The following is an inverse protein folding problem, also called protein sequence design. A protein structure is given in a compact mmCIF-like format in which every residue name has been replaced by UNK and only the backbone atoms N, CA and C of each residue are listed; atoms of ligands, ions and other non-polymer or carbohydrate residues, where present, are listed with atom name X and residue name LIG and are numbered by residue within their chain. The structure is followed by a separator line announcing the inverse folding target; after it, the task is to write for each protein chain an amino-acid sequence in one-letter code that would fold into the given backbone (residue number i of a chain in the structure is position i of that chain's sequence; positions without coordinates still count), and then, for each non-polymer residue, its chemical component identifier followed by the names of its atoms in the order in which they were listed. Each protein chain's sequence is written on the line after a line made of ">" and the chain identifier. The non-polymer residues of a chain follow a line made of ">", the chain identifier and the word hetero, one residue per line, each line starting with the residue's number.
data_IF_243294245665
#
_entry.id   IF_243294245665
#
_cell.length_a   1.000
_cell.length_b   1.000
_cell.length_c   1.000
_cell.angle_alpha   90.00
_cell.angle_beta   90.00
_cell.angle_gamma   90.00
#
_symmetry.space_group_name_H-M   'P 1'
#
loop_
_entity.id
_entity.type
_entity.pdbx_description
1 polymer ?
#
# COMPACT_ATOMS: atom_id res chain seq x y z
N UNK A 1 -14.61 21.31 6.91
CA UNK A 1 -15.02 19.72 7.57
C UNK A 1 -14.76 20.13 8.99
N UNK A 2 -15.50 19.26 9.53
CA UNK A 2 -16.37 19.31 10.95
C UNK A 2 -15.30 19.09 11.78
N UNK A 3 -14.11 19.77 12.43
CA UNK A 3 -13.23 19.50 13.38
C UNK A 3 -13.24 18.67 14.48
N UNK A 4 -14.36 18.98 15.14
CA UNK A 4 -14.62 18.35 16.38
C UNK A 4 -15.08 16.51 15.78
N UNK A 5 -16.04 16.54 14.66
CA UNK A 5 -16.01 15.22 14.53
C UNK A 5 -15.36 14.19 14.11
N UNK A 6 -13.98 15.07 13.35
CA UNK A 6 -12.91 14.66 12.87
C UNK A 6 -11.89 14.26 14.37
N UNK A 7 -12.08 14.40 14.87
CA UNK A 7 -10.98 14.29 16.79
C UNK A 7 -12.32 13.34 17.35
N UNK A 8 -13.32 13.28 17.41
CA UNK A 8 -13.72 12.33 17.29
C UNK A 8 -14.07 11.09 17.04
N UNK A 9 -14.28 10.61 15.34
CA UNK A 9 -13.70 9.41 14.83
C UNK A 9 -12.34 9.36 14.83
N UNK A 10 -11.32 10.32 15.07
CA UNK A 10 -9.84 9.50 15.08
C UNK A 10 -9.80 9.24 16.60
N UNK A 11 -10.70 9.02 17.12
CA UNK A 11 -10.46 8.84 18.87
C UNK A 11 -11.45 7.11 19.04
N UNK A 12 -12.62 7.48 19.05
CA UNK A 12 -12.68 6.01 18.10
C UNK A 12 -12.32 5.13 17.57
N UNK A 13 -11.50 5.69 16.50
CA UNK A 13 -10.66 4.15 15.53
C UNK A 13 -9.58 3.90 16.13
N UNK A 14 -8.75 4.78 16.56
CA UNK A 14 -7.55 4.41 17.49
C UNK A 14 -8.26 3.47 19.11
N UNK A 15 -9.53 3.63 19.66
CA UNK A 15 -9.64 2.60 20.48
C UNK A 15 -9.90 1.40 19.98
N UNK A 16 -10.58 1.33 18.90
CA UNK A 16 -10.71 0.11 18.21
C UNK A 16 -9.37 -0.47 18.12
N UNK A 17 -8.44 0.16 17.55
CA UNK A 17 -7.15 -0.25 17.23
C UNK A 17 -6.71 -1.01 18.64
N UNK A 18 -6.56 -0.38 19.33
CA UNK A 18 -5.70 -0.47 20.96
C UNK A 18 -6.53 -2.02 21.70
N UNK A 19 -7.96 -1.57 21.27
CA UNK A 19 -9.14 -3.33 21.66
C UNK A 19 -8.73 -4.36 21.06
N UNK A 20 -8.64 -4.25 19.34
CA UNK A 20 -7.69 -5.50 19.14
C UNK A 20 -9.03 -6.00 18.66
N UNK A 21 -10.32 -6.28 18.97
CA UNK A 21 -11.21 -6.50 18.60
C UNK A 21 -11.49 -6.60 17.51
N UNK A 22 -11.35 -5.63 16.51
CA UNK A 22 -12.33 -5.14 15.06
C UNK A 22 -11.18 -5.59 13.78
N UNK A 23 -10.34 -5.98 13.86
CA UNK A 23 -9.07 -6.28 13.49
C UNK A 23 -8.51 -5.06 12.76
N UNK A 24 -8.36 -3.66 13.76
CA UNK A 24 -7.77 -2.75 13.23
C UNK A 24 -6.08 -2.72 14.04
N UNK A 25 -5.09 -3.02 12.74
CA UNK A 25 -3.60 -2.61 12.61
C UNK A 25 -2.92 -1.56 13.11
N UNK A 26 -3.15 -0.49 11.93
CA UNK A 26 -3.30 0.86 12.38
C UNK A 26 -3.99 1.77 11.82
N UNK A 27 -3.82 3.03 12.38
CA UNK A 27 -5.07 4.30 11.76
C UNK A 27 -3.87 5.41 11.67
N UNK A 28 -3.82 5.72 9.93
CA UNK A 28 -3.35 6.76 9.47
C UNK A 28 -4.11 8.15 9.30
N UNK A 29 -3.93 9.07 9.71
CA UNK A 29 -5.15 10.68 9.21
C UNK A 29 -4.27 10.88 8.42
N UNK A 30 -5.23 11.49 7.20
CA UNK A 30 -4.82 12.08 6.07
C UNK A 30 -2.91 12.57 5.90
N UNK A 31 -3.06 13.26 6.86
CA UNK A 31 -1.42 14.03 6.35
C UNK A 31 -0.51 12.70 6.73
N UNK A 32 -0.86 11.92 8.06
CA UNK A 32 0.51 10.68 8.28
C UNK A 32 0.23 9.64 6.88
N UNK A 33 -1.01 9.75 6.19
CA UNK A 33 -0.98 8.64 5.00
C UNK A 33 -0.13 9.44 3.89
N UNK A 34 -0.29 10.47 3.90
CA UNK A 34 0.57 11.18 2.42
C UNK A 34 1.99 11.52 3.11
N UNK A 35 2.28 11.72 3.74
CA UNK A 35 3.74 12.06 4.47
C UNK A 35 4.66 10.57 4.70
N UNK A 36 4.21 9.33 4.73
CA UNK A 36 4.34 8.04 4.86
C UNK A 36 4.07 7.28 3.50
N UNK A 37 3.67 7.20 3.14
CA UNK A 37 3.05 6.97 1.64
C UNK A 37 3.26 7.44 0.28
N UNK A 38 2.77 8.91 0.43
CA UNK A 38 2.80 9.86 -0.80
C UNK A 38 1.12 9.67 -1.11
N UNK A 39 0.34 8.95 0.05
CA UNK A 39 -1.42 8.87 -0.67
C UNK A 39 -2.57 10.02 0.03
N UNK A 40 -2.88 10.34 -0.97
CA UNK A 40 -3.25 11.43 -0.71
C UNK A 40 -5.05 11.60 -1.52
N UNK A 41 -6.17 12.29 -1.11
CA UNK A 41 -7.03 12.70 -1.64
C UNK A 41 -8.24 13.00 -0.72
N UNK A 42 -9.49 12.75 -0.89
CA UNK A 42 -10.95 13.21 -0.47
C UNK A 42 -11.36 12.07 0.89
N UNK A 43 -10.20 11.89 1.55
CA UNK A 43 -10.50 10.66 2.57
C UNK A 43 -9.62 11.76 3.67
N UNK A 44 -10.26 11.30 5.03
CA UNK A 44 -9.87 11.61 6.69
C UNK A 44 -8.83 10.42 6.86
N UNK A 45 -9.24 9.47 6.94
CA UNK A 45 -8.32 8.10 7.53
C UNK A 45 -8.28 7.20 6.48
N UNK A 46 -7.13 6.83 7.01
CA UNK A 46 -6.58 5.13 6.07
C UNK A 46 -6.62 4.34 7.21
N UNK A 47 -7.01 2.80 7.21
CA UNK A 47 -7.29 2.23 8.16
C UNK A 47 -6.51 0.49 7.48
N UNK A 48 -5.63 0.11 8.11
CA UNK A 48 -4.81 -1.27 8.07
C UNK A 48 -5.15 -1.94 8.54
N UNK A 49 -5.71 -3.19 7.91
CA UNK A 49 -5.87 -4.55 8.77
C UNK A 49 -4.87 -4.77 9.76
N UNK A 50 -5.05 -5.91 10.52
CA UNK A 50 -3.94 -6.65 12.06
C UNK A 50 -3.43 -7.86 11.23
N UNK A 51 -3.32 -7.66 9.52
CA UNK A 51 -2.66 -9.11 9.16
C UNK A 51 -3.23 -10.41 9.26
N UNK A 52 -4.58 -10.36 9.56
CA UNK A 52 -5.47 -11.61 9.74
C UNK A 52 -6.79 -11.07 9.43
N UNK A 53 -7.36 -10.29 9.87
CA UNK A 53 -8.67 -9.82 8.83
C UNK A 53 -8.83 -9.19 8.04
N UNK A 54 -10.07 -9.15 7.12
CA UNK A 54 -10.05 -8.58 5.99
C UNK A 54 -11.33 -7.44 6.31
N UNK A 55 -11.41 -6.09 5.78
CA UNK A 55 -12.63 -4.99 5.97
C UNK A 55 -13.20 -5.53 4.62
N UNK A 56 -14.95 -5.59 5.61
CA UNK A 56 -15.87 -5.98 4.34
C UNK A 56 -16.88 -4.84 4.46
N UNK A 57 -18.19 -4.54 3.88
CA UNK A 57 -18.92 -3.29 3.73
C UNK A 57 -20.16 -3.64 4.34
N UNK A 58 -20.21 -5.01 4.98
CA UNK A 58 -21.71 -5.81 5.33
C UNK A 58 -21.39 -4.75 7.09
N UNK A 59 -23.26 -4.35 7.01
CA UNK A 59 -23.12 -3.70 7.89
C UNK A 59 -23.57 -4.66 9.42
N UNK A 60 -24.59 -5.71 9.10
CA UNK A 60 -25.02 -6.76 9.49
C UNK A 60 -24.42 -7.04 10.46
N UNK A 61 -25.04 -7.48 11.79
CA UNK A 61 -24.07 -8.40 12.94
C UNK A 61 -24.00 -9.79 12.37
N UNK A 62 -23.09 -10.35 12.92
CA UNK A 62 -21.89 -9.97 13.42
C UNK A 62 -20.93 -9.22 12.85
N UNK A 63 -20.50 -8.23 13.27
CA UNK A 63 -19.67 -7.21 13.02
C UNK A 63 -17.97 -7.57 12.43
N UNK A 64 -17.64 -9.02 13.40
CA UNK A 64 -16.80 -10.00 12.50
C UNK A 64 -16.95 -10.83 11.97
N UNK A 65 -17.31 -11.65 11.02
CA UNK A 65 -17.57 -12.84 10.63
C UNK A 65 -16.41 -14.02 10.24
N UNK A 66 -16.38 -15.33 10.90
CA UNK A 66 -15.59 -15.84 11.36
C UNK A 66 -15.67 -17.23 10.26
N UNK A 67 -16.68 -17.19 9.69
CA UNK A 67 -16.97 -18.49 8.95
C UNK A 67 -17.61 -18.53 7.66
N UNK A 68 -18.17 -17.10 6.95
CA UNK A 68 -18.93 -16.52 5.87
C UNK A 68 -17.84 -16.16 4.93
N UNK A 69 -16.70 -16.63 3.92
CA UNK A 69 -15.95 -16.45 2.87
C UNK A 69 -17.04 -17.01 1.90
N UNK A 70 -17.25 -15.51 1.49
CA UNK A 70 -18.45 -15.56 0.10
C UNK A 70 -17.67 -16.01 -1.08
N UNK A 71 -17.00 -17.28 -1.53
CA UNK A 71 -16.19 -17.70 -2.26
C UNK A 71 -16.03 -17.09 -3.47
N UNK A 72 -17.47 -16.89 -3.82
CA UNK A 72 -18.10 -15.55 -5.57
C UNK A 72 -17.50 -14.14 -5.38
N UNK A 73 -17.06 -14.17 -3.80
CA UNK A 73 -16.39 -12.99 -4.18
C UNK A 73 -14.78 -12.98 -3.59
N UNK A 74 -15.01 -12.16 -5.03
CA UNK A 74 -12.63 -12.33 -5.20
C UNK A 74 -11.87 -12.01 -3.78
N UNK A 75 -12.56 -10.40 -3.21
CA UNK A 75 -12.04 -9.57 -2.42
C UNK A 75 -12.09 -10.37 -0.75
N UNK A 76 -12.80 -11.70 -0.68
CA UNK A 76 -12.46 -12.47 0.42
C UNK A 76 -11.87 -13.61 0.04
N UNK A 77 -10.99 -13.83 -0.87
CA UNK A 77 -10.07 -14.69 -1.10
C UNK A 77 -8.77 -15.36 0.21
N UNK A 78 -8.52 -16.22 -0.10
CA UNK A 78 -7.04 -16.98 1.17
C UNK A 78 -6.15 -15.64 0.75
N UNK A 79 -5.55 -15.11 -0.62
CA UNK A 79 -4.61 -14.56 -0.51
C UNK A 79 -5.15 -13.24 -1.52
N UNK A 80 -4.82 -12.20 -0.28
CA UNK A 80 -5.00 -10.56 -0.14
C UNK A 80 -3.68 -9.86 -0.67
N UNK A 81 -3.90 -8.82 -1.41
CA UNK A 81 -2.99 -7.45 -1.22
C UNK A 81 -3.37 -6.23 -0.58
N UNK A 82 -2.77 -5.51 -0.94
CA UNK A 82 -2.99 -4.12 -0.31
C UNK A 82 -2.60 -3.67 1.13
N UNK A 83 -1.92 -4.59 1.69
CA UNK A 83 -1.38 -4.25 2.92
C UNK A 83 -0.28 -2.75 2.81
N UNK A 84 0.27 -2.33 3.85
CA UNK A 84 1.30 -1.34 3.45
C UNK A 84 2.24 -1.96 2.86
N UNK A 85 3.03 -1.29 2.37
CA UNK A 85 3.96 -1.99 1.53
C UNK A 85 5.24 -2.43 1.85
N UNK A 86 5.48 -2.45 3.68
CA UNK A 86 6.61 -3.24 3.65
C UNK A 86 6.42 -4.68 4.57
N UNK A 87 5.06 -5.16 4.07
CA UNK A 87 4.22 -5.99 4.64
C UNK A 87 4.08 -7.01 3.22
N UNK A 88 4.21 -8.41 3.56
CA UNK A 88 4.28 -9.65 2.64
C UNK A 88 5.83 -9.76 1.75
N UNK A 89 5.14 -10.84 0.80
CA UNK A 89 6.33 -10.57 -0.33
C UNK A 89 6.47 -9.62 -1.08
N UNK A 90 7.57 -8.97 -1.23
CA UNK A 90 7.94 -7.35 -2.02
C UNK A 90 7.92 -8.25 -3.29
N UNK A 91 7.87 -7.13 -4.66
CA UNK A 91 7.80 -7.81 -5.83
C UNK A 91 9.40 -7.58 -6.60
N UNK A 92 9.23 -8.49 -7.43
CA UNK A 92 10.60 -8.47 -8.21
C UNK A 92 10.76 -7.50 -9.46
N UNK A 93 12.23 -6.82 -9.64
CA UNK A 93 12.33 -6.26 -11.21
C UNK A 93 13.18 -6.81 -11.64
N UNK A 94 12.71 -7.57 -12.66
CA UNK A 94 13.46 -8.06 -13.38
C UNK A 94 13.67 -7.65 -14.72
N UNK A 95 15.38 -7.54 -15.45
CA UNK A 95 15.22 -7.08 -16.81
C UNK A 95 16.55 -7.60 -17.24
N UNK A 96 16.27 -7.71 -18.92
CA UNK A 96 17.29 -8.17 -20.01
C UNK A 96 17.16 -7.50 -21.61
N UNK A 97 18.42 -7.21 -21.69
CA UNK A 97 18.12 -6.54 -22.88
C UNK A 97 19.81 -5.48 -22.73
N UNK A 98 19.94 -5.20 -24.08
CA UNK A 98 21.72 -4.47 -24.69
C UNK A 98 21.83 -3.18 -23.81
N UNK A 99 20.40 -2.73 -23.16
CA UNK A 99 21.06 -1.67 -22.30
C UNK A 99 21.41 -1.92 -20.91
N UNK A 100 20.82 -3.18 -20.47
CA UNK A 100 21.14 -3.39 -18.94
C UNK A 100 22.39 -4.34 -18.95
N UNK A 101 22.72 -4.61 -17.43
CA UNK A 101 24.36 -5.24 -17.29
C UNK A 101 23.80 -6.63 -17.06
N UNK A 102 24.50 -7.44 -17.62
CA UNK A 102 24.38 -9.02 -17.56
C UNK A 102 24.79 -9.52 -16.09
N UNK A 103 24.32 -10.52 -15.59
CA UNK A 103 24.43 -10.92 -14.38
C UNK A 103 24.49 -10.10 -13.41
N UNK A 104 24.09 -8.98 -13.63
CA UNK A 104 23.76 -8.01 -12.27
C UNK A 104 22.42 -8.29 -11.32
N UNK A 105 22.80 -8.47 -10.36
CA UNK A 105 21.57 -8.15 -8.92
C UNK A 105 21.76 -6.78 -8.12
N UNK A 106 20.59 -6.29 -8.64
CA UNK A 106 20.46 -4.81 -8.06
C UNK A 106 19.83 -4.98 -6.31
N UNK A 107 20.80 -3.66 -5.63
CA UNK A 107 19.85 -3.56 -4.01
C UNK A 107 18.55 -3.16 -4.26
N UNK A 108 17.85 -2.94 -3.22
CA UNK A 108 16.29 -2.87 -2.64
C UNK A 108 16.01 -1.56 -3.71
N UNK A 109 15.12 -1.41 -4.39
CA UNK A 109 14.82 0.03 -4.94
C UNK A 109 12.62 -0.14 -4.71
N UNK A 110 12.51 1.27 -5.13
CA UNK A 110 11.29 1.91 -4.95
C UNK A 110 10.40 1.46 -5.91
N UNK A 111 9.42 0.97 -6.29
CA UNK A 111 8.43 0.90 -7.39
C UNK A 111 8.36 2.13 -8.63
N UNK A 112 8.32 2.79 -7.99
CA UNK A 112 8.82 4.62 -9.01
C UNK A 112 9.62 4.55 -9.34
N UNK A 113 10.76 3.77 -9.19
CA UNK A 113 11.87 3.63 -10.09
C UNK A 113 11.73 3.62 -11.36
N UNK A 114 11.07 2.68 -11.46
CA UNK A 114 10.63 1.70 -12.73
C UNK A 114 10.74 2.78 -14.36
N UNK A 115 9.38 3.62 -13.36
CA UNK A 115 9.35 4.48 -14.78
C UNK A 115 10.40 5.30 -15.30
N UNK A 116 11.15 6.07 -15.05
CA UNK A 116 12.74 6.89 -15.18
C UNK A 116 13.38 5.87 -15.61
N UNK A 117 13.86 4.48 -14.90
CA UNK A 117 14.80 3.50 -15.44
C UNK A 117 14.55 3.39 -16.59
N UNK A 118 12.98 2.83 -17.16
CA UNK A 118 12.63 2.35 -18.67
C UNK A 118 13.01 3.71 -19.50
N UNK A 119 12.27 4.76 -18.87
CA UNK A 119 12.42 6.17 -19.83
C UNK A 119 14.15 6.33 -19.92
N UNK A 120 14.96 6.48 -19.41
CA UNK A 120 16.34 6.06 -19.63
C UNK A 120 16.66 5.21 -20.54
N UNK A 121 16.04 4.45 -20.37
CA UNK A 121 16.81 2.90 -21.96
C UNK A 121 16.58 3.40 -22.96
N UNK A 122 14.78 4.13 -23.21
CA UNK A 122 14.83 3.98 -24.27
C UNK A 122 14.63 5.38 -24.82
N UNK A 123 15.96 6.39 -24.32
CA UNK A 123 15.80 7.81 -24.30
C UNK A 123 15.21 8.70 -24.25
N UNK A 124 14.11 8.53 -23.48
CA UNK A 124 12.58 9.25 -23.46
C UNK A 124 13.17 10.42 -22.82
N UNK A 125 12.96 11.53 -23.20
CA UNK A 125 12.91 12.70 -21.66
C UNK A 125 11.59 12.38 -20.60
N UNK A 126 11.86 12.53 -19.62
CA UNK A 126 10.81 12.49 -18.33
C UNK A 126 11.38 13.71 -17.40
N UNK A 127 10.10 14.30 -16.78
CA UNK A 127 10.56 15.65 -15.56
C UNK A 127 10.53 14.68 -14.38
N UNK A 128 11.40 15.92 -13.67
CA UNK A 128 11.12 15.67 -11.98
C UNK A 128 9.98 14.98 -11.80
N UNK A 129 10.20 13.71 -11.08
CA UNK A 129 9.92 12.35 -10.17
C UNK A 129 10.01 12.19 -9.12
N UNK A 130 9.17 11.17 -8.35
CA UNK A 130 9.49 10.89 -7.08
C UNK A 130 10.73 9.68 -7.18
N UNK A 131 10.77 9.10 -8.49
CA UNK A 131 11.66 8.41 -8.45
C UNK A 131 13.07 8.67 -8.86
N UNK A 132 13.89 7.78 -8.77
CA UNK A 132 15.60 7.78 -9.53
C UNK A 132 15.64 6.80 -10.75
N UNK A 133 16.03 7.20 -11.85
CA UNK A 133 16.59 6.19 -12.82
C UNK A 133 18.05 5.05 -12.10
N UNK A 134 17.46 3.77 -12.18
CA UNK A 134 18.47 3.13 -11.64
C UNK A 134 19.69 2.41 -12.17
N UNK A 135 20.18 3.54 -12.79
CA UNK A 135 21.54 3.83 -13.85
C UNK A 135 22.45 3.00 -13.37
N UNK A 136 22.33 2.00 -12.13
CA UNK A 136 23.45 1.37 -11.50
C UNK A 136 23.16 -0.28 -12.33
N UNK A 137 21.93 -0.64 -12.80
CA UNK A 137 21.41 -1.63 -13.70
C UNK A 137 21.63 -1.95 -14.92
N UNK A 138 22.00 -0.53 -15.72
CA UNK A 138 22.63 0.00 -17.04
C UNK A 138 23.85 -0.08 -17.54
N UNK A 139 23.90 -0.33 -19.22
CA UNK A 139 25.58 -0.29 -19.39
C UNK A 139 25.70 1.14 -19.99
#
# INVERSE_FOLDING_TARGET
>A
KDEGFRAEVERELRGMQRDGLCGFGDVLNAEQAKERYGVYGPFSFMLETDGFTGFGDDWKHPSVQRHNRDLTDYRQGWASHGHMPEKGPQPVFCAKGPAFKENCTGARANIWDLAPTLAKVLGIPYYACDGRALTELLR
#
